data_IF_371885934139
#
_entry.id   IF_371885934139
#
_cell.length_a   1.000
_cell.length_b   1.000
_cell.length_c   1.000
_cell.angle_alpha   90.00
_cell.angle_beta   90.00
_cell.angle_gamma   90.00
#
_symmetry.space_group_name_H-M   'P 1'
#
loop_
_entity.id
_entity.type
_entity.pdbx_description
1 polymer ?
#
# COMPACT_ATOMS: atom_id res chain seq x y z
N UNK A 1 13.86 -5.47 0.21
CA UNK A 1 13.84 -5.38 1.51
C UNK A 1 13.78 -3.94 1.90
N UNK A 2 12.98 -3.57 2.94
CA UNK A 2 13.12 -2.51 3.60
C UNK A 2 14.07 -3.21 5.53
N UNK A 3 14.61 -1.95 6.01
CA UNK A 3 14.93 -2.83 7.49
C UNK A 3 15.01 -1.03 8.67
N UNK A 4 14.36 -1.25 9.45
CA UNK A 4 13.97 0.07 10.06
C UNK A 4 14.49 -0.51 11.79
N UNK A 5 15.56 0.32 11.94
CA UNK A 5 16.52 -0.20 13.80
C UNK A 5 17.76 0.43 13.55
N UNK A 6 18.45 -0.84 14.43
CA UNK A 6 19.93 -0.34 14.45
C UNK A 6 20.22 -1.99 14.13
N UNK A 7 21.99 -1.62 13.44
CA UNK A 7 22.42 -2.77 12.95
C UNK A 7 22.39 -3.84 11.80
N UNK A 8 21.51 -3.22 10.84
CA UNK A 8 21.06 -3.69 9.83
C UNK A 8 22.24 -2.97 8.71
N UNK A 9 22.37 -3.21 7.56
CA UNK A 9 23.37 -2.83 6.78
C UNK A 9 23.17 -3.45 5.37
N UNK A 10 23.49 -2.21 4.18
CA UNK A 10 23.92 -2.79 2.64
C UNK A 10 24.36 -3.72 2.57
N UNK A 11 24.51 -4.76 1.92
CA UNK A 11 25.77 -5.43 0.99
C UNK A 11 24.92 -5.05 -0.47
N UNK A 12 26.18 -4.51 -0.70
CA UNK A 12 26.34 -4.49 -2.34
C UNK A 12 26.88 -5.64 -3.04
N UNK A 13 26.98 -6.89 -2.33
CA UNK A 13 27.38 -7.66 -3.22
C UNK A 13 28.95 -7.77 -3.96
N UNK A 14 29.49 -6.85 -3.26
CA UNK A 14 31.33 -6.72 -3.93
C UNK A 14 31.02 -5.56 -5.44
N UNK A 15 29.49 -5.20 -5.94
CA UNK A 15 29.21 -4.53 -7.06
C UNK A 15 28.80 -3.38 -6.95
N UNK A 16 29.58 -2.32 -6.58
CA UNK A 16 28.95 -1.31 -6.07
C UNK A 16 28.84 -0.11 -7.55
N UNK A 17 28.15 -0.15 -7.92
CA UNK A 17 27.21 0.12 -9.19
C UNK A 17 25.90 -0.38 -10.42
N UNK A 18 25.86 -1.93 -9.20
CA UNK A 18 24.40 -2.72 -9.70
C UNK A 18 23.79 -2.96 -8.35
N UNK A 19 22.89 -1.53 -8.46
CA UNK A 19 21.78 -1.47 -7.25
C UNK A 19 20.49 -2.86 -7.36
N UNK A 20 20.88 -3.52 -8.03
CA UNK A 20 20.00 -5.07 -9.02
C UNK A 20 19.73 -6.07 -8.20
N UNK A 21 21.07 -6.11 -7.29
CA UNK A 21 21.73 -7.23 -6.55
C UNK A 21 21.95 -6.84 -5.27
N UNK A 22 21.99 -5.77 -4.61
CA UNK A 22 22.26 -5.26 -3.17
C UNK A 22 21.23 -5.72 -2.53
N UNK A 23 21.34 -6.38 -1.51
CA UNK A 23 20.47 -6.73 -0.07
C UNK A 23 20.80 -6.59 1.25
N UNK A 24 19.86 -6.01 2.23
CA UNK A 24 20.01 -5.68 3.03
C UNK A 24 20.08 -7.20 4.00
N UNK A 25 21.82 -7.07 4.56
CA UNK A 25 21.94 -7.62 5.54
C UNK A 25 21.55 -7.77 7.13
N UNK A 26 20.58 -8.47 7.41
CA UNK A 26 19.81 -7.59 8.73
C UNK A 26 20.40 -8.83 10.21
N UNK A 27 21.75 -9.53 9.72
CA UNK A 27 22.33 -10.44 10.73
C UNK A 27 23.19 -9.57 12.36
N UNK A 28 22.24 -9.79 12.64
CA UNK A 28 22.54 -9.18 14.30
C UNK A 28 21.65 -7.46 14.46
N UNK A 29 21.03 -7.70 13.59
CA UNK A 29 19.93 -6.50 13.63
C UNK A 29 19.12 -6.37 14.23
N UNK A 30 18.72 -5.16 15.05
CA UNK A 30 17.37 -5.16 15.94
C UNK A 30 16.36 -3.95 15.73
N UNK A 31 15.16 -4.54 15.35
CA UNK A 31 14.41 -3.83 14.48
C UNK A 31 13.16 -4.27 13.71
N UNK A 32 12.68 -3.85 12.53
CA UNK A 32 11.92 -4.23 11.76
C UNK A 32 12.13 -4.67 10.65
N UNK A 33 11.92 -6.02 10.09
CA UNK A 33 12.73 -6.00 8.72
C UNK A 33 11.33 -6.34 7.97
N UNK A 34 10.78 -5.38 7.17
CA UNK A 34 10.24 -5.81 5.35
C UNK A 34 10.64 -6.85 4.31
N UNK A 35 9.83 -7.71 4.13
CA UNK A 35 10.30 -8.81 3.66
C UNK A 35 9.00 -8.71 1.85
N UNK A 36 9.39 -8.59 1.18
CA UNK A 36 8.78 -8.74 -0.29
C UNK A 36 7.66 -7.89 0.04
N UNK A 37 7.54 -6.68 -0.32
CA UNK A 37 6.60 -5.73 0.01
C UNK A 37 6.44 -5.04 -1.77
N UNK A 38 5.39 -4.73 -2.22
CA UNK A 38 5.31 -4.19 -3.45
C UNK A 38 4.52 -2.83 -3.13
N UNK A 39 4.80 -1.87 -4.42
CA UNK A 39 4.20 -0.75 -5.11
C UNK A 39 3.87 -0.06 -5.99
N UNK A 40 2.74 0.23 -5.84
CA UNK A 40 1.99 0.36 -7.43
C UNK A 40 1.36 1.96 -7.34
N UNK A 41 1.65 2.83 -7.37
CA UNK A 41 1.11 4.39 -8.18
C UNK A 41 0.71 4.48 -9.64
N UNK A 42 -0.34 5.21 -9.67
CA UNK A 42 -0.84 5.44 -10.69
C UNK A 42 -1.42 6.96 -10.73
N UNK A 43 -1.24 7.87 -11.56
CA UNK A 43 -1.73 8.80 -11.43
C UNK A 43 -2.19 9.73 -12.96
N UNK A 44 -3.50 9.83 -13.35
CA UNK A 44 -4.26 10.10 -14.33
C UNK A 44 -4.94 11.11 -14.05
N UNK A 45 -5.06 12.16 -15.36
CA UNK A 45 -6.14 13.19 -15.67
C UNK A 45 -6.77 12.86 -16.80
N UNK A 46 -8.57 12.81 -16.96
CA UNK A 46 -9.16 12.77 -18.11
C UNK A 46 -8.56 13.44 -19.20
N UNK A 47 -8.72 12.81 -20.31
CA UNK A 47 -8.43 12.90 -21.69
C UNK A 47 -9.69 13.50 -22.27
N UNK A 48 -10.16 14.78 -23.20
CA UNK A 48 -10.92 14.80 -23.88
C UNK A 48 -12.04 15.66 -23.22
N UNK A 49 -11.58 16.69 -22.10
CA UNK A 49 -12.25 17.29 -21.69
C UNK A 49 -13.02 18.27 -21.61
N UNK A 50 -14.25 18.60 -22.17
CA UNK A 50 -15.19 19.46 -22.31
C UNK A 50 -15.30 20.85 -21.69
N UNK A 51 -14.92 20.85 -20.30
CA UNK A 51 -14.34 21.99 -19.85
C UNK A 51 -12.72 22.48 -19.69
N UNK A 52 -12.23 23.18 -19.81
CA UNK A 52 -11.32 23.59 -19.43
C UNK A 52 -10.61 23.77 -17.99
N UNK A 53 -12.11 23.93 -17.31
CA UNK A 53 -11.24 23.81 -16.12
C UNK A 53 -11.66 23.02 -14.93
N UNK A 54 -11.87 22.40 -15.06
CA UNK A 54 -12.01 20.72 -15.59
C UNK A 54 -10.39 20.26 -15.36
N UNK A 55 -9.42 20.50 -13.91
CA UNK A 55 -7.97 19.83 -13.77
C UNK A 55 -8.19 18.58 -12.56
N UNK A 56 -9.39 17.94 -12.65
CA UNK A 56 -9.55 16.63 -11.78
C UNK A 56 -8.46 16.12 -12.10
N UNK A 57 -7.37 15.42 -10.79
CA UNK A 57 -6.56 14.38 -11.06
C UNK A 57 -6.83 13.16 -10.24
N UNK A 58 -7.09 12.16 -10.56
CA UNK A 58 -6.94 10.84 -10.20
C UNK A 58 -5.48 10.09 -9.66
N UNK A 59 -5.54 9.91 -8.28
CA UNK A 59 -4.57 9.43 -8.33
C UNK A 59 -5.03 7.68 -7.38
N UNK A 60 -4.03 6.69 -7.65
CA UNK A 60 -3.90 5.57 -6.86
C UNK A 60 -2.49 4.97 -6.18
N UNK A 61 -2.58 4.26 -5.00
CA UNK A 61 -1.77 3.95 -4.29
C UNK A 61 -1.88 2.46 -3.78
N UNK A 62 -1.60 1.61 -4.36
CA UNK A 62 -1.20 -0.04 -3.75
C UNK A 62 0.00 -0.18 -2.92
N UNK A 63 -0.08 -0.72 -2.14
CA UNK A 63 1.24 -1.10 -1.23
C UNK A 63 0.50 -2.18 -0.49
N UNK A 64 1.59 -3.36 -1.04
CA UNK A 64 1.41 -4.78 -0.38
C UNK A 64 2.68 -4.60 0.28
N UNK A 65 2.81 -5.59 1.65
CA UNK A 65 3.54 -6.01 2.78
C UNK A 65 3.22 -7.53 2.47
N UNK A 66 4.24 -8.48 1.99
CA UNK A 66 3.83 -9.73 2.17
C UNK A 66 4.40 -10.80 3.53
N UNK A 67 5.35 -9.57 4.17
CA UNK A 67 6.01 -9.72 5.65
C UNK A 67 6.79 -8.99 6.06
N UNK A 68 6.25 -8.77 7.62
CA UNK A 68 7.10 -7.96 8.37
C UNK A 68 7.78 -8.73 9.29
N UNK A 69 8.83 -8.75 10.19
CA UNK A 69 9.15 -9.06 11.41
C UNK A 69 9.80 -8.12 12.13
N UNK A 70 10.00 -8.77 13.60
CA UNK A 70 10.82 -8.38 14.51
C UNK A 70 12.07 -9.14 14.76
N UNK A 71 13.29 -8.70 14.53
CA UNK A 71 14.58 -9.16 14.65
C UNK A 71 15.35 -8.38 15.67
N UNK A 72 16.22 -9.48 16.08
CA UNK A 72 17.47 -9.39 17.52
C UNK A 72 16.58 -8.81 18.79
N UNK A 73 15.15 -9.60 18.90
CA UNK A 73 14.38 -9.87 20.42
C UNK A 73 14.31 -10.65 20.87
N UNK A 74 15.52 -11.36 21.58
CA UNK A 74 15.44 -12.89 22.09
C UNK A 74 14.04 -12.83 22.85
N UNK A 75 13.57 -14.09 22.31
CA UNK A 75 12.34 -14.47 22.81
C UNK A 75 10.87 -14.08 22.59
N UNK A 76 10.90 -12.81 21.80
CA UNK A 76 9.88 -12.12 21.07
C UNK A 76 9.61 -12.51 19.24
N UNK A 77 8.73 -13.08 19.36
CA UNK A 77 8.52 -12.65 17.50
C UNK A 77 7.67 -12.53 17.49
N UNK A 78 7.67 -11.27 16.60
CA UNK A 78 6.59 -10.49 15.49
C UNK A 78 6.48 -10.87 14.26
N UNK A 79 5.36 -11.00 13.26
CA UNK A 79 5.34 -11.15 12.00
C UNK A 79 3.86 -10.13 11.93
N UNK A 80 4.14 -9.98 10.65
CA UNK A 80 3.11 -8.92 9.70
C UNK A 80 2.89 -9.22 8.58
N UNK A 81 1.33 -9.13 7.98
CA UNK A 81 1.30 -8.99 6.22
C UNK A 81 0.25 -8.33 6.37
N UNK A 82 0.11 -7.48 5.45
CA UNK A 82 -0.94 -7.00 4.78
C UNK A 82 -1.21 -5.79 3.93
N UNK A 83 -1.96 -5.16 3.58
CA UNK A 83 -1.92 -4.17 2.05
C UNK A 83 -2.55 -2.66 2.34
N UNK A 84 -2.36 -1.89 1.64
CA UNK A 84 -3.15 -0.29 1.91
C UNK A 84 -3.71 -0.19 0.15
N UNK A 85 -4.65 0.27 0.38
CA UNK A 85 -5.63 0.67 -1.26
C UNK A 85 -5.44 2.17 -1.25
N UNK A 86 -5.09 2.85 -1.63
CA UNK A 86 -5.55 4.53 -1.48
C UNK A 86 -6.06 5.15 -3.05
N UNK A 87 -7.50 5.31 -2.95
CA UNK A 87 -8.01 6.22 -4.18
C UNK A 87 -8.61 7.33 -4.40
N UNK A 88 -7.92 8.75 -4.54
CA UNK A 88 -7.85 9.94 -4.78
C UNK A 88 -8.58 10.62 -5.60
N UNK A 89 -9.57 11.41 -5.63
CA UNK A 89 -9.72 12.65 -6.75
C UNK A 89 -9.29 14.04 -5.89
N UNK A 90 -8.46 14.93 -6.98
CA UNK A 90 -8.19 16.38 -5.99
C UNK A 90 -8.84 16.86 -7.72
N UNK A 91 -9.38 18.43 -7.12
CA UNK A 91 -9.56 19.39 -8.02
C UNK A 91 -8.44 20.26 -8.18
N UNK A 92 -8.96 21.39 -8.97
CA UNK A 92 -7.43 21.99 -9.13
C UNK A 92 -6.68 22.74 -7.98
N UNK A 93 -7.66 23.17 -7.07
CA UNK A 93 -7.07 23.77 -6.32
C UNK A 93 -7.17 23.08 -4.59
N UNK A 94 -6.78 21.79 -5.14
CA UNK A 94 -6.56 20.97 -3.83
C UNK A 94 -7.56 20.24 -3.32
N UNK A 95 -8.29 20.50 -3.41
CA UNK A 95 -9.49 20.23 -2.53
C UNK A 95 -10.00 18.67 -3.06
N UNK A 96 -10.39 17.73 -2.34
CA UNK A 96 -11.46 16.39 -2.45
C UNK A 96 -12.23 16.84 -3.55
N UNK A 97 -12.22 16.13 -4.73
CA UNK A 97 -13.18 15.39 -5.24
C UNK A 97 -13.89 14.56 -5.01
N UNK A 98 -15.56 14.47 -5.47
CA UNK A 98 -16.88 13.71 -4.70
C UNK A 98 -16.64 12.74 -5.42
N UNK A 99 -15.95 12.20 -6.79
CA UNK A 99 -16.30 10.96 -7.63
C UNK A 99 -14.52 10.57 -7.51
N UNK A 100 -14.48 9.66 -7.32
CA UNK A 100 -13.58 8.81 -7.59
C UNK A 100 -13.66 7.69 -8.67
N UNK A 101 -12.53 7.10 -9.82
CA UNK A 101 -12.68 6.30 -10.70
C UNK A 101 -12.57 4.65 -9.90
N UNK A 102 -13.50 3.94 -10.83
CA UNK A 102 -12.90 2.47 -10.79
C UNK A 102 -11.63 1.96 -11.64
N UNK A 103 -10.33 1.49 -10.45
CA UNK A 103 -9.20 1.77 -11.44
C UNK A 103 -8.59 0.26 -11.94
N UNK A 104 -10.21 -1.00 -12.50
CA UNK A 104 -10.11 -2.04 -13.32
C UNK A 104 -10.50 -1.30 -14.52
N UNK A 105 -11.53 -0.15 -14.77
CA UNK A 105 -11.83 0.07 -15.72
C UNK A 105 -11.80 1.62 -15.75
N UNK A 106 -10.28 2.18 -15.96
CA UNK A 106 -10.02 3.68 -15.71
C UNK A 106 -9.41 4.01 -17.04
N UNK A 107 -8.82 2.72 -17.97
CA UNK A 107 -8.40 2.94 -19.38
C UNK A 107 -8.87 1.68 -20.43
N UNK A 108 -9.26 1.57 -21.30
CA UNK A 108 -9.62 0.53 -22.34
C UNK A 108 -8.12 0.17 -23.54
N UNK A 109 -7.05 0.86 -22.81
CA UNK A 109 -5.90 0.26 -23.45
C UNK A 109 -5.00 0.10 -22.59
N UNK A 110 -4.72 -1.50 -23.33
CA UNK A 110 -3.82 -2.67 -22.71
C UNK A 110 -2.35 -1.73 -22.47
N UNK A 111 -2.08 -1.90 -21.09
CA UNK A 111 -0.67 -1.52 -20.59
C UNK A 111 -0.43 -0.20 -20.77
N UNK A 112 -1.11 0.95 -20.23
CA UNK A 112 -0.88 2.00 -20.00
C UNK A 112 -0.94 2.65 -18.81
N UNK A 113 -1.93 1.47 -18.02
CA UNK A 113 -1.68 1.71 -16.60
C UNK A 113 -1.65 0.65 -16.04
N UNK A 114 -0.32 0.21 -14.77
CA UNK A 114 -0.54 -0.63 -14.29
C UNK A 114 -2.01 -1.52 -13.61
N UNK A 115 -1.85 -2.69 -13.31
CA UNK A 115 -2.73 -2.98 -12.67
C UNK A 115 -2.96 -3.17 -11.20
N UNK A 116 -3.94 -2.57 -10.81
CA UNK A 116 -4.13 -2.60 -9.57
C UNK A 116 -5.19 -3.77 -9.40
N UNK A 117 -5.19 -3.96 -7.80
CA UNK A 117 -6.12 -4.80 -7.15
C UNK A 117 -7.43 -4.63 -7.44
N UNK A 118 -8.52 -5.51 -7.58
CA UNK A 118 -9.83 -5.47 -8.09
C UNK A 118 -10.36 -4.91 -7.19
N UNK A 119 -10.12 -4.67 -5.92
CA UNK A 119 -11.06 -3.95 -4.45
C UNK A 119 -10.56 -2.33 -4.41
N UNK A 120 -9.96 -1.73 -5.80
CA UNK A 120 -9.77 -0.45 -5.69
C UNK A 120 -10.55 0.17 -6.48
N UNK A 121 -12.24 0.10 -6.11
CA UNK A 121 -13.29 0.52 -6.94
C UNK A 121 -13.32 2.10 -6.43
N UNK A 122 -14.09 2.78 -7.18
CA UNK A 122 -14.43 4.35 -6.98
C UNK A 122 -15.29 4.58 -5.56
N UNK A 123 -16.07 3.65 -5.03
CA UNK A 123 -16.56 3.37 -3.84
C UNK A 123 -15.13 3.59 -2.40
N UNK A 124 -14.30 2.82 -2.78
CA UNK A 124 -13.31 3.17 -1.84
C UNK A 124 -12.52 4.06 -1.81
N UNK A 125 -11.93 4.78 -0.90
CA UNK A 125 -11.20 5.84 -0.76
C UNK A 125 -10.09 5.05 -0.31
N UNK A 126 -9.77 4.54 0.91
CA UNK A 126 -8.77 3.84 1.43
C UNK A 126 -9.30 2.48 2.17
N UNK A 127 -8.33 1.38 1.96
CA UNK A 127 -8.22 0.09 2.58
C UNK A 127 -7.68 -0.32 3.31
N UNK A 128 -7.39 -0.45 4.54
CA UNK A 128 -5.71 -1.09 5.17
C UNK A 128 -6.48 -2.84 5.59
N UNK A 129 -5.71 -3.37 5.41
CA UNK A 129 -6.49 -4.85 6.25
C UNK A 129 -4.78 -5.49 5.87
N UNK A 130 -5.01 -6.60 6.92
CA UNK A 130 -3.65 -7.32 7.08
C UNK A 130 -3.45 -8.45 8.63
N UNK A 131 -2.85 -9.33 8.85
CA UNK A 131 -2.58 -10.46 9.73
C UNK A 131 -1.25 -10.08 10.32
N UNK A 132 -1.32 -10.29 11.46
CA UNK A 132 -0.30 -10.09 12.44
C UNK A 132 -0.45 -11.71 13.53
N UNK A 133 0.88 -11.70 13.97
CA UNK A 133 1.15 -13.46 14.80
C UNK A 133 2.19 -12.77 16.11
N UNK A 134 2.08 -13.03 17.25
CA UNK A 134 2.94 -12.29 18.51
C UNK A 134 2.94 -13.81 18.91
N UNK A 135 4.68 -14.13 19.10
CA UNK A 135 4.65 -15.07 20.49
C UNK A 135 5.89 -14.08 21.28
N UNK A 136 5.51 -13.86 22.18
CA UNK A 136 6.08 -12.89 23.71
C UNK A 136 6.64 -14.32 24.78
N UNK A 137 8.08 -15.03 24.64
CA UNK A 137 8.50 -15.69 25.33
C UNK A 137 7.62 -16.91 25.62
N UNK A 138 7.30 -17.48 24.61
CA UNK A 138 6.20 -18.59 24.92
C UNK A 138 5.28 -18.54 26.21
N UNK A 139 4.94 -17.28 26.45
CA UNK A 139 3.84 -17.38 27.68
C UNK A 139 2.80 -16.37 26.71
N UNK A 140 2.63 -15.74 25.99
CA UNK A 140 1.72 -15.18 25.15
C UNK A 140 2.24 -15.61 23.55
N UNK A 141 1.10 -16.04 23.17
CA UNK A 141 0.89 -16.85 21.47
C UNK A 141 -0.60 -15.92 21.29
N UNK A 142 -0.58 -15.03 20.29
CA UNK A 142 -1.56 -14.53 19.74
C UNK A 142 -1.33 -14.28 18.07
N UNK A 143 -2.62 -14.63 17.20
CA UNK A 143 -2.54 -14.04 15.90
C UNK A 143 -4.29 -12.95 16.07
N UNK A 144 -4.07 -12.21 14.73
CA UNK A 144 -5.52 -11.51 14.89
C UNK A 144 -4.99 -11.15 13.35
N UNK A 145 -6.46 -10.83 12.98
CA UNK A 145 -6.64 -9.84 11.25
C UNK A 145 -7.14 -8.77 11.82
N UNK A 146 -7.04 -7.80 11.14
CA UNK A 146 -8.01 -6.60 10.93
C UNK A 146 -8.37 -5.81 9.47
N UNK A 147 -9.50 -5.38 9.32
CA UNK A 147 -9.56 -4.59 7.65
C UNK A 147 -10.11 -3.02 8.01
N UNK A 148 -9.92 -1.92 8.03
CA UNK A 148 -10.27 -1.01 7.87
C UNK A 148 -10.96 -0.90 6.51
N UNK A 149 -12.02 -0.03 5.80
CA UNK A 149 -12.61 0.82 4.83
C UNK A 149 -13.15 1.93 5.20
N UNK A 150 -12.43 2.80 4.24
CA UNK A 150 -13.03 4.29 4.47
C UNK A 150 -13.54 4.60 3.17
N UNK A 151 -14.82 5.00 2.35
CA UNK A 151 -15.44 5.45 1.07
C UNK A 151 -16.62 6.09 1.45
N UNK A 152 -17.29 6.68 0.16
CA UNK A 152 -19.02 7.13 0.13
C UNK A 152 -19.55 5.51 -0.23
N UNK A 153 -20.62 5.62 0.63
CA UNK A 153 -21.76 4.70 0.40
C UNK A 153 -22.68 5.60 0.12
N UNK A 154 -23.56 5.24 -0.76
CA UNK A 154 -24.68 5.95 -1.55
C UNK A 154 -26.01 5.90 -0.28
N UNK A 155 -26.49 6.57 0.30
CA UNK A 155 -28.01 5.87 0.75
C UNK A 155 -28.78 6.33 -0.16
N UNK A 156 -29.45 5.35 -0.45
CA UNK A 156 -30.75 5.69 -1.17
C UNK A 156 -31.85 6.40 -0.34
N UNK A 157 -32.05 7.54 0.35
CA UNK A 157 -33.30 8.31 0.86
C UNK A 157 -34.61 7.95 -0.07
N UNK A 158 -35.04 6.35 0.58
CA UNK A 158 -36.26 6.02 -0.01
C UNK A 158 -37.76 7.89 -0.06
N UNK A 159 -37.79 8.15 -0.80
CA UNK A 159 -38.53 9.18 -0.96
C UNK A 159 -39.75 8.45 -0.78
N UNK A 160 -40.60 8.70 1.05
CA UNK A 160 -41.93 8.34 0.90
C UNK A 160 -42.41 9.40 0.42
#
# INVERSE_FOLDING_TARGET
>A
NVSAGTGASLDDNGTPGNLGDDRGDTTGAVGFNVQGGGMTLAVVRPSGITDPADRTCYSALELGLAGTSLEGVSGLTFKASGRVLVNMATQADGTAADQRINWSAATDTASLLPRFDGGLTAGIRLFVGGSAALNAYGYVLGTASFSMVQGTSRSERAHV
#
